data_IF_314283758675
#
_entry.id   IF_314283758675
#
_cell.length_a   1.000
_cell.length_b   1.000
_cell.length_c   1.000
_cell.angle_alpha   90.00
_cell.angle_beta   90.00
_cell.angle_gamma   90.00
#
_symmetry.space_group_name_H-M   'P 1'
#
loop_
_entity.id
_entity.type
_entity.pdbx_description
1 polymer ?
#
# COMPACT_ATOMS: atom_id res chain seq x y z
N UNK A 1 -14.43 -17.66 -6.15
CA UNK A 1 -13.40 -17.23 -5.70
C UNK A 1 -13.56 -16.74 -4.45
N UNK A 2 -12.79 -16.53 -3.34
CA UNK A 2 -13.32 -15.64 -1.97
C UNK A 2 -13.04 -14.57 -2.30
N UNK A 3 -14.17 -13.68 -1.75
CA UNK A 3 -14.20 -12.35 -1.37
C UNK A 3 -13.71 -11.57 -0.45
N UNK A 4 -13.30 -10.46 -0.45
CA UNK A 4 -12.49 -9.71 0.73
C UNK A 4 -13.98 -9.54 1.43
N UNK A 5 -13.56 -9.16 2.77
CA UNK A 5 -14.39 -9.15 3.86
C UNK A 5 -14.51 -8.24 4.18
N UNK A 6 -15.49 -7.07 3.99
CA UNK A 6 -15.54 -5.63 4.72
C UNK A 6 -15.46 -5.29 5.90
N UNK A 7 -15.97 -6.11 6.80
CA UNK A 7 -15.86 -6.63 8.51
C UNK A 7 -14.26 -6.72 8.71
N UNK A 8 -13.44 -7.49 8.35
CA UNK A 8 -12.15 -7.34 8.46
C UNK A 8 -11.24 -6.38 8.11
N UNK A 9 -11.23 -6.03 7.00
CA UNK A 9 -10.81 -4.35 6.67
C UNK A 9 -11.34 -3.43 7.42
N UNK A 10 -12.46 -3.42 8.15
CA UNK A 10 -13.14 -2.12 8.74
C UNK A 10 -12.39 -2.35 10.10
N UNK A 11 -12.37 -3.68 10.95
CA UNK A 11 -11.92 -3.76 12.29
C UNK A 11 -10.26 -3.68 12.42
N UNK A 12 -9.72 -4.14 11.27
CA UNK A 12 -8.43 -3.45 10.86
C UNK A 12 -7.82 -2.21 10.61
N UNK A 13 -8.76 -1.43 9.90
CA UNK A 13 -8.99 0.05 10.32
C UNK A 13 -8.88 0.84 11.70
N UNK A 14 -10.05 0.28 11.94
CA UNK A 14 -10.56 0.66 13.26
C UNK A 14 -9.47 0.05 14.79
N UNK A 15 -8.42 -0.82 14.28
CA UNK A 15 -7.31 -1.14 15.24
C UNK A 15 -6.37 0.33 15.06
N UNK A 16 -5.71 0.38 13.59
CA UNK A 16 -5.04 1.73 13.40
C UNK A 16 -4.92 2.78 13.93
N UNK A 17 -6.64 3.32 14.18
CA UNK A 17 -6.93 4.80 14.17
C UNK A 17 -7.46 5.09 15.91
N UNK A 18 -7.38 4.06 16.24
CA UNK A 18 -7.73 4.32 17.40
C UNK A 18 -6.24 4.11 18.50
N UNK A 19 -5.08 3.68 17.97
CA UNK A 19 -4.20 4.35 18.94
C UNK A 19 -3.50 6.00 18.87
N UNK A 20 -3.12 6.05 20.22
CA UNK A 20 -2.61 6.91 20.85
C UNK A 20 -1.48 6.92 21.40
N UNK A 21 -0.81 8.12 21.63
CA UNK A 21 -0.92 8.64 20.50
C UNK A 21 -0.95 8.25 18.92
N UNK A 22 -0.74 8.87 18.05
CA UNK A 22 -1.66 8.99 16.57
C UNK A 22 -0.06 8.29 16.12
N UNK A 23 -0.10 7.18 15.60
CA UNK A 23 1.47 6.37 15.13
C UNK A 23 2.30 7.22 13.86
N UNK A 24 2.62 8.37 14.11
CA UNK A 24 3.82 9.50 13.46
C UNK A 24 5.16 8.99 13.54
N UNK A 25 5.63 9.37 12.69
CA UNK A 25 7.74 9.38 13.33
C UNK A 25 7.64 9.56 14.23
N UNK A 26 7.32 11.03 15.36
CA UNK A 26 7.82 10.45 16.31
C UNK A 26 7.14 9.91 17.45
N UNK A 27 5.99 8.83 16.85
CA UNK A 27 5.43 8.37 18.28
C UNK A 27 5.92 6.53 18.05
N UNK A 28 7.09 6.74 18.65
CA UNK A 28 7.79 5.34 18.19
C UNK A 28 6.98 3.70 18.66
N UNK A 29 6.15 4.06 19.67
CA UNK A 29 5.50 2.72 20.80
C UNK A 29 4.10 2.76 19.54
N UNK A 30 3.84 3.44 18.92
CA UNK A 30 2.38 3.56 18.17
C UNK A 30 2.54 2.74 16.99
N UNK A 31 3.84 3.07 16.32
CA UNK A 31 4.51 2.48 15.20
C UNK A 31 4.74 1.30 15.69
N UNK A 32 5.76 0.77 16.79
CA UNK A 32 5.52 -0.86 17.23
C UNK A 32 4.21 -1.58 17.77
N UNK A 33 3.40 -0.34 17.81
CA UNK A 33 1.77 -1.33 17.80
C UNK A 33 1.26 -1.99 16.91
N UNK A 34 1.65 -1.09 15.80
CA UNK A 34 1.11 -1.56 14.56
C UNK A 34 2.21 -2.99 14.09
N UNK A 35 3.11 -2.69 13.99
CA UNK A 35 4.14 -3.99 13.58
C UNK A 35 3.68 -4.82 14.17
N UNK A 36 2.94 -4.84 15.64
CA UNK A 36 3.00 -6.74 16.15
C UNK A 36 1.64 -6.31 16.05
N UNK A 37 0.62 -5.83 15.59
CA UNK A 37 -0.59 -6.04 15.05
C UNK A 37 -0.51 -6.58 13.70
N UNK A 38 0.01 -6.31 13.02
CA UNK A 38 0.64 -7.23 11.57
C UNK A 38 1.15 -8.71 11.65
N UNK A 39 2.32 -8.64 12.74
CA UNK A 39 2.64 -9.77 13.21
C UNK A 39 1.82 -11.21 13.70
N UNK A 40 0.78 -10.46 14.28
CA UNK A 40 -0.18 -11.60 14.86
C UNK A 40 -1.31 -11.85 13.88
N UNK A 41 -1.00 -10.66 12.96
CA UNK A 41 -2.40 -11.29 11.64
C UNK A 41 -1.05 -12.32 10.96
N UNK A 42 -0.57 -12.10 10.79
CA UNK A 42 1.03 -12.79 10.12
C UNK A 42 0.39 -14.78 10.56
N UNK A 43 1.00 -14.73 11.62
CA UNK A 43 0.60 -15.82 12.57
C UNK A 43 -0.53 -16.13 12.49
N UNK A 44 -1.73 -15.95 12.72
CA UNK A 44 -2.95 -16.52 12.57
C UNK A 44 -3.22 -17.29 11.21
N UNK A 45 -2.15 -16.49 9.61
CA UNK A 45 -2.40 -17.41 8.89
C UNK A 45 -1.30 -18.41 8.78
N UNK A 46 -0.28 -18.76 10.10
CA UNK A 46 0.68 -19.36 10.30
C UNK A 46 2.05 -19.10 9.19
N UNK A 47 1.81 -17.64 8.91
CA UNK A 47 2.93 -17.25 8.00
C UNK A 47 4.23 -16.47 8.89
N UNK A 48 5.12 -16.85 8.18
CA UNK A 48 6.64 -15.77 8.97
C UNK A 48 6.22 -14.62 7.91
N UNK A 49 7.39 -14.05 8.78
CA UNK A 49 7.57 -11.84 8.32
C UNK A 49 9.32 -12.05 8.61
N UNK A 50 9.63 -10.85 7.63
CA UNK A 50 10.99 -10.45 8.08
C UNK A 50 10.77 -8.64 8.42
N UNK A 51 11.43 -8.58 9.40
CA UNK A 51 11.39 -7.10 9.94
C UNK A 51 12.85 -6.40 9.05
N UNK A 52 12.82 -5.11 8.34
CA UNK A 52 13.72 -4.63 7.88
C UNK A 52 13.80 -3.42 8.90
N UNK A 53 14.60 -3.57 9.90
CA UNK A 53 15.14 -1.99 10.00
C UNK A 53 16.28 -1.30 9.75
N UNK A 54 15.82 0.02 10.23
CA UNK A 54 17.35 1.04 9.92
C UNK A 54 17.12 2.22 11.27
N UNK A 55 17.98 2.58 10.70
CA UNK A 55 18.03 4.17 11.93
C UNK A 55 17.85 5.48 10.78
N UNK A 56 16.75 6.30 11.20
CA UNK A 56 16.99 7.36 11.56
C UNK A 56 16.57 8.21 12.01
N UNK A 57 16.99 9.59 12.03
CA UNK A 57 17.04 10.60 13.10
C UNK A 57 17.50 10.15 14.59
N UNK A 58 17.87 9.55 14.68
CA UNK A 58 18.97 8.88 15.98
C UNK A 58 17.96 7.59 17.04
N UNK A 59 16.34 7.37 15.74
CA UNK A 59 15.38 6.24 16.35
C UNK A 59 15.66 5.15 15.41
N UNK A 60 14.97 3.95 15.40
CA UNK A 60 14.92 2.66 14.63
C UNK A 60 13.70 2.43 14.19
N UNK A 61 13.44 2.58 12.73
CA UNK A 61 12.37 2.12 12.19
C UNK A 61 12.12 1.02 11.76
N UNK A 62 11.04 0.36 11.37
CA UNK A 62 11.08 -0.89 10.74
C UNK A 62 9.70 -0.97 9.70
N UNK A 63 9.98 -1.99 8.10
CA UNK A 63 9.64 -2.28 7.96
C UNK A 63 9.23 -3.36 7.99
N UNK A 64 7.57 -3.98 7.67
CA UNK A 64 7.58 -5.36 7.84
C UNK A 64 7.36 -5.98 6.45
N UNK A 65 8.22 -7.32 5.92
CA UNK A 65 7.86 -7.77 4.82
C UNK A 65 7.50 -9.43 4.90
N UNK A 66 5.91 -9.59 4.23
CA UNK A 66 5.88 -10.95 4.21
C UNK A 66 5.77 -11.55 2.91
N UNK A 67 6.16 -12.89 2.64
CA UNK A 67 6.48 -13.39 1.12
C UNK A 67 5.53 -14.42 0.98
N UNK A 68 4.92 -14.14 0.06
CA UNK A 68 4.00 -15.55 -0.34
C UNK A 68 4.59 -15.93 -1.70
N UNK A 69 5.17 -17.25 -1.38
CA UNK A 69 5.45 -18.35 -2.62
C UNK A 69 7.40 -17.75 -2.63
N UNK A 70 7.86 -18.03 -1.53
CA UNK A 70 9.39 -17.19 -0.96
C UNK A 70 10.11 -17.82 -2.21
N UNK A 71 9.96 -19.14 -2.46
CA UNK A 71 10.64 -20.00 -3.30
C UNK A 71 10.88 -19.79 -4.43
N UNK A 72 10.06 -18.82 -5.17
CA UNK A 72 10.14 -18.39 -6.57
C UNK A 72 11.00 -17.11 -6.94
N UNK A 73 11.68 -17.03 -7.81
CA UNK A 73 12.84 -16.36 -8.34
C UNK A 73 12.19 -14.62 -8.70
N UNK A 74 11.42 -15.04 -9.86
CA UNK A 74 10.20 -13.32 -9.83
C UNK A 74 9.43 -13.01 -8.62
N UNK A 75 9.66 -11.58 -8.50
CA UNK A 75 8.76 -11.18 -7.55
C UNK A 75 7.90 -9.93 -7.93
N UNK A 76 6.43 -10.19 -7.55
CA UNK A 76 6.29 -8.70 -7.85
C UNK A 76 6.07 -7.92 -6.02
N UNK A 77 6.63 -6.79 -5.93
CA UNK A 77 6.32 -6.25 -4.55
C UNK A 77 4.96 -5.04 -4.56
N UNK A 78 4.11 -5.46 -3.36
CA UNK A 78 2.90 -4.87 -3.30
C UNK A 78 3.22 -4.41 -1.80
N UNK A 79 2.75 -3.04 -1.79
CA UNK A 79 2.95 -2.43 -0.32
C UNK A 79 1.97 -1.35 0.18
N UNK A 80 2.40 -0.81 1.42
CA UNK A 80 1.09 0.14 2.06
C UNK A 80 1.77 0.97 2.82
N UNK A 81 2.00 2.74 3.34
CA UNK A 81 2.37 2.54 4.49
C UNK A 81 1.48 2.63 5.42
N UNK A 82 2.54 2.24 6.78
CA UNK A 82 1.32 2.13 8.29
C UNK A 82 1.49 3.73 9.20
N UNK A 83 2.36 4.27 8.73
CA UNK A 83 2.53 5.73 9.36
C UNK A 83 1.59 7.09 9.05
N UNK A 84 1.20 8.15 9.70
CA UNK A 84 0.70 9.09 9.87
C UNK A 84 1.35 10.46 9.81
N UNK A 85 1.05 11.38 8.73
CA UNK A 85 1.03 12.99 8.98
C UNK A 85 0.50 13.18 9.98
N UNK A 86 1.61 13.78 10.83
CA UNK A 86 1.49 14.67 11.97
C UNK A 86 0.24 13.83 12.91
N UNK A 87 -0.94 14.55 13.93
CA UNK A 87 -1.38 14.20 14.84
C UNK A 87 -3.39 13.78 13.82
N UNK A 88 -3.29 12.97 13.08
CA UNK A 88 -4.34 12.07 12.63
C UNK A 88 -4.46 10.81 12.98
N UNK A 89 -5.51 10.32 12.49
CA UNK A 89 -5.95 9.26 13.13
C UNK A 89 -5.66 8.30 11.50
N UNK A 90 -5.63 8.90 10.83
CA UNK A 90 -4.95 7.98 9.31
C UNK A 90 -6.20 6.77 8.61
N UNK A 91 -7.38 7.22 8.68
CA UNK A 91 -8.08 6.08 8.55
C UNK A 91 -7.89 5.91 6.76
N UNK A 92 -8.11 6.47 5.88
CA UNK A 92 -8.09 6.51 4.50
C UNK A 92 -6.59 6.56 3.95
N UNK A 93 -5.91 7.23 4.53
CA UNK A 93 -4.17 7.95 4.36
C UNK A 93 -3.80 7.27 5.78
N UNK A 94 -3.02 5.99 5.82
CA UNK A 94 -3.22 4.90 4.88
C UNK A 94 -3.45 3.94 5.55
N UNK A 95 -4.65 4.06 6.47
CA UNK A 95 -4.99 2.06 7.06
C UNK A 95 -6.38 2.39 6.38
N UNK A 96 -6.66 2.31 5.23
CA UNK A 96 -7.58 1.75 4.42
C UNK A 96 -6.38 0.67 3.76
N UNK A 97 -5.37 1.11 2.99
CA UNK A 97 -4.44 0.34 1.92
C UNK A 97 -3.84 -0.62 2.98
N UNK A 98 -3.07 -0.11 4.17
CA UNK A 98 -2.54 -1.63 5.12
C UNK A 98 -3.93 -2.58 5.24
N UNK A 99 -5.18 -2.48 5.40
CA UNK A 99 -5.79 -3.21 6.20
C UNK A 99 -6.36 -3.90 4.45
N UNK A 100 -6.14 -3.27 3.35
CA UNK A 100 -6.69 -3.93 1.99
C UNK A 100 -5.17 -5.12 1.51
N UNK A 101 -4.11 -4.39 2.05
CA UNK A 101 -2.94 -5.11 1.86
C UNK A 101 -2.75 -7.08 2.70
N UNK A 102 -3.49 -6.39 4.16
CA UNK A 102 -3.61 -7.98 4.83
C UNK A 102 -4.72 -8.37 4.64
N UNK A 103 -5.66 -8.43 3.76
CA UNK A 103 -6.64 -8.84 3.34
C UNK A 103 -6.54 -9.56 2.01
N UNK A 104 -5.52 -9.03 0.95
CA UNK A 104 -4.92 -9.70 0.18
C UNK A 104 -3.82 -10.86 0.59
N UNK A 105 -3.38 -10.51 1.43
CA UNK A 105 -2.85 -11.78 1.97
C UNK A 105 -3.48 -12.99 2.45
N UNK A 106 -4.57 -12.43 3.29
CA UNK A 106 -5.56 -13.67 3.66
C UNK A 106 -6.54 -14.10 2.29
N UNK A 107 -6.98 -13.37 1.92
CA UNK A 107 -7.08 -14.12 0.20
C UNK A 107 -6.61 -15.14 -0.51
N UNK A 108 -5.10 -14.71 -0.40
CA UNK A 108 -4.57 -15.74 -1.37
C UNK A 108 -3.98 -17.02 -0.60
N UNK A 109 -4.10 -16.70 0.38
CA UNK A 109 -3.70 -18.31 1.90
C UNK A 109 -5.03 -19.17 1.00
N UNK A 110 -6.00 -17.78 1.53
CA UNK A 110 -7.87 -18.50 1.59
C UNK A 110 -7.73 -19.54 0.40
N UNK A 111 -7.55 -19.12 -0.81
CA UNK A 111 -7.45 -19.18 -1.93
C UNK A 111 -6.70 -20.60 -2.68
N UNK A 112 -5.37 -20.91 -1.45
CA UNK A 112 -4.37 -21.52 -2.20
C UNK A 112 -3.81 -21.46 -3.68
N UNK A 113 -4.21 -20.16 -4.00
CA UNK A 113 -3.40 -19.97 -5.04
C UNK A 113 -1.90 -19.79 -5.68
N UNK A 114 -1.43 -20.84 -6.70
CA UNK A 114 -0.50 -20.90 -7.07
C UNK A 114 -0.10 -20.24 -7.96
N UNK A 115 1.04 -19.17 -7.96
CA UNK A 115 1.40 -18.23 -9.46
C UNK A 115 2.86 -18.44 -9.35
N UNK A 116 3.12 -18.34 -10.46
CA UNK A 116 4.31 -18.35 -11.36
C UNK A 116 5.82 -17.59 -10.74
N UNK A 117 4.85 -16.73 -10.17
CA UNK A 117 5.66 -15.66 -9.37
C UNK A 117 5.20 -15.61 -7.97
N UNK A 118 6.50 -14.77 -7.06
CA UNK A 118 5.94 -14.90 -5.70
C UNK A 118 5.92 -13.83 -5.24
N UNK A 119 5.39 -13.05 -4.38
CA UNK A 119 4.92 -11.17 -3.89
C UNK A 119 5.59 -11.32 -2.84
N UNK A 120 5.80 -9.88 -3.09
CA UNK A 120 6.74 -9.61 -1.38
C UNK A 120 5.51 -8.70 -1.19
N UNK A 121 4.73 -8.71 0.09
CA UNK A 121 4.28 -7.88 0.86
C UNK A 121 4.73 -7.12 2.18
N UNK A 122 4.92 -5.60 1.73
CA UNK A 122 5.39 -4.59 2.34
C UNK A 122 4.92 -3.53 3.19
N UNK A 123 4.68 -3.83 4.26
CA UNK A 123 4.31 -2.52 5.08
C UNK A 123 5.67 -1.69 5.89
N UNK A 124 5.42 -0.36 4.76
CA UNK A 124 6.37 0.75 4.76
C UNK A 124 5.89 2.16 6.12
N UNK A 125 7.57 2.37 6.42
CA UNK A 125 7.31 3.29 7.93
C UNK A 125 8.03 4.19 7.37
N UNK A 126 7.65 5.44 7.70
CA UNK A 126 8.42 6.57 7.35
C UNK A 126 7.82 7.12 5.76
N UNK A 127 6.93 6.89 5.39
CA UNK A 127 6.32 7.53 4.06
C UNK A 127 5.95 8.98 4.26
N UNK A 128 5.55 9.26 5.47
CA UNK A 128 4.91 10.69 5.46
C UNK A 128 5.97 11.38 5.54
N UNK A 129 5.89 13.39 5.60
CA UNK A 129 6.83 14.22 6.35
C UNK A 129 7.48 13.74 7.43
N UNK A 130 8.25 14.06 7.79
CA UNK A 130 9.52 14.92 7.27
C UNK A 130 10.71 13.85 6.07
N UNK A 131 9.90 12.54 6.32
CA UNK A 131 10.33 11.78 5.68
C UNK A 131 10.41 11.20 4.25
N UNK A 132 9.25 11.80 3.85
CA UNK A 132 8.90 11.76 2.49
C UNK A 132 9.56 12.37 1.21
N UNK A 133 10.06 11.10 0.41
CA UNK A 133 11.11 11.32 -0.62
C UNK A 133 12.79 11.55 -0.37
N UNK A 134 13.03 11.40 0.50
CA UNK A 134 14.15 10.69 1.62
C UNK A 134 14.91 9.73 1.52
N UNK A 135 16.25 9.46 1.86
CA UNK A 135 16.66 7.96 1.63
C UNK A 135 16.12 7.39 3.13
N UNK A 136 15.91 8.01 4.04
CA UNK A 136 15.06 7.54 5.34
C UNK A 136 13.88 7.02 5.45
N UNK A 137 12.78 7.23 3.89
CA UNK A 137 11.76 6.43 3.85
C UNK A 137 11.41 5.04 3.66
N UNK A 138 10.90 4.09 4.37
CA UNK A 138 10.92 3.33 4.47
C UNK A 138 11.06 2.30 2.60
N UNK A 139 10.22 2.58 2.14
CA UNK A 139 10.17 2.38 0.31
C UNK A 139 11.38 2.95 -0.25
N UNK A 140 12.18 3.77 0.45
CA UNK A 140 13.41 4.09 -0.22
C UNK A 140 14.59 3.03 0.05
N UNK A 141 14.71 2.63 1.55
CA UNK A 141 15.58 1.65 2.34
C UNK A 141 15.31 0.10 1.64
N UNK A 142 13.85 -0.19 1.43
CA UNK A 142 13.41 -1.76 0.71
C UNK A 142 13.76 -1.65 -0.98
N UNK A 143 13.46 -0.41 -1.40
CA UNK A 143 14.44 -0.58 -3.01
C UNK A 143 15.76 -0.77 -3.21
N UNK A 144 16.46 0.15 -2.15
CA UNK A 144 17.61 -0.23 -2.24
C UNK A 144 18.27 -1.57 -1.79
N UNK A 145 17.57 -2.07 -0.68
CA UNK A 145 18.05 -3.40 -0.31
C UNK A 145 17.99 -4.49 -1.59
N UNK A 146 16.64 -4.56 -2.77
CA UNK A 146 16.35 -5.19 -3.87
C UNK A 146 17.26 -4.67 -4.72
N UNK A 147 17.66 -3.54 -4.73
CA UNK A 147 18.22 -2.99 -5.92
C UNK A 147 19.76 -4.21 -6.53
N UNK A 148 20.04 -4.77 -5.92
CA UNK A 148 21.12 -5.89 -6.64
C UNK A 148 20.25 -7.05 -7.19
N UNK A 149 19.54 -7.50 -7.18
CA UNK A 149 18.60 -8.69 -7.90
C UNK A 149 17.26 -7.69 -8.40
N UNK A 150 17.38 -7.02 -8.85
CA UNK A 150 16.23 -6.00 -9.69
C UNK A 150 16.27 -6.74 -11.26
N UNK A 151 16.64 -7.35 -11.46
CA UNK A 151 15.80 -8.10 -12.88
C UNK A 151 15.03 -9.12 -12.32
N UNK A 152 15.17 -9.57 -11.17
CA UNK A 152 14.25 -10.75 -10.48
C UNK A 152 12.90 -9.58 -9.93
N UNK A 153 12.67 -8.67 -10.14
CA UNK A 153 11.43 -7.64 -10.02
C UNK A 153 10.20 -7.74 -11.13
N UNK A 154 9.42 -8.21 -11.13
CA UNK A 154 8.70 -7.82 -12.25
C UNK A 154 7.57 -6.42 -12.05
N UNK A 155 7.45 -5.98 -10.79
CA UNK A 155 6.72 -4.96 -10.64
C UNK A 155 6.22 -4.42 -9.20
N UNK A 156 6.25 -3.17 -8.80
CA UNK A 156 5.34 -2.66 -8.01
C UNK A 156 4.21 -2.53 -7.95
N UNK A 157 3.14 -2.52 -6.92
CA UNK A 157 2.13 -2.12 -6.55
C UNK A 157 2.26 -1.01 -5.21
N UNK A 158 1.74 -0.31 -5.12
CA UNK A 158 1.13 0.34 -3.85
C UNK A 158 -0.09 1.05 -3.82
N UNK A 159 -0.36 0.46 -2.94
CA UNK A 159 -1.91 0.64 -2.20
C UNK A 159 -1.83 1.61 -1.30
N UNK A 160 -2.91 3.09 -1.93
CA UNK A 160 -2.82 4.70 -1.37
C UNK A 160 -4.35 4.91 -1.82
N UNK A 161 -4.67 5.47 -0.26
CA UNK A 161 -5.96 6.31 0.33
C UNK A 161 -7.20 4.93 -0.61
N UNK A 162 -7.47 3.64 -0.46
CA UNK A 162 -8.02 3.00 -1.36
C UNK A 162 -10.08 2.99 -0.16
N UNK A 163 -10.15 3.54 0.67
CA UNK A 163 -10.93 3.52 1.58
C UNK A 163 -11.91 4.61 1.64
N UNK A 164 -11.71 5.56 1.04
CA UNK A 164 -13.01 6.76 0.86
C UNK A 164 -13.78 6.29 -0.28
N UNK A 165 -15.32 6.67 -0.06
CA UNK A 165 -15.98 6.23 -1.28
C UNK A 165 -17.31 7.15 -1.55
N UNK A 166 -17.81 7.64 -2.11
CA UNK A 166 -19.02 8.55 -2.14
C UNK A 166 -20.05 8.61 -3.38
N UNK A 167 -20.57 8.49 -3.39
CA UNK A 167 -21.84 8.69 -4.74
C UNK A 167 -22.36 10.52 -4.46
N UNK A 168 -21.45 10.95 -3.89
CA UNK A 168 -22.18 12.74 -3.76
C UNK A 168 -21.48 13.08 -4.87
N UNK A 169 -21.93 13.78 -5.55
CA UNK A 169 -21.80 14.66 -7.01
C UNK A 169 -20.61 15.65 -6.17
N UNK A 170 -19.22 16.03 -6.60
CA UNK A 170 -18.72 16.77 -6.43
C UNK A 170 -17.15 16.39 -5.64
N UNK A 171 -17.59 15.19 -4.31
CA UNK A 171 -17.33 14.16 -3.75
C UNK A 171 -15.43 13.92 -3.71
N UNK A 172 -15.10 13.84 -5.35
CA UNK A 172 -13.48 13.75 -5.74
C UNK A 172 -13.14 15.15 -5.97
N UNK A 173 -11.62 15.18 -5.23
CA UNK A 173 -10.76 16.49 -5.14
C UNK A 173 -9.59 16.31 -6.56
N UNK A 174 -9.23 17.03 -6.96
CA UNK A 174 -8.09 16.56 -7.79
C UNK A 174 -7.21 17.81 -7.87
N UNK A 175 -6.23 17.15 -7.35
CA UNK A 175 -4.51 18.22 -7.79
C UNK A 175 -4.43 19.55 -8.63
N UNK A 176 -5.23 18.75 -9.62
CA UNK A 176 -5.24 19.48 -10.72
C UNK A 176 -6.61 19.74 -11.38
N UNK A 177 -6.70 21.07 -12.19
CA UNK A 177 -8.40 21.23 -12.88
C UNK A 177 -8.58 20.54 -14.05
N UNK A 178 -7.90 20.70 -14.43
CA UNK A 178 -7.80 19.41 -15.82
C UNK A 178 -8.31 17.94 -15.61
N UNK A 179 -8.02 17.40 -14.69
CA UNK A 179 -8.52 15.88 -14.41
C UNK A 179 -10.12 15.75 -14.14
N UNK A 180 -10.63 17.23 -13.92
CA UNK A 180 -11.97 17.39 -13.79
C UNK A 180 -13.01 17.20 -15.50
N UNK A 181 -12.08 17.35 -16.60
CA UNK A 181 -12.91 17.46 -17.38
C UNK A 181 -12.38 16.06 -17.85
N UNK A 182 -11.83 14.80 -17.24
CA UNK A 182 -11.00 13.14 -17.73
C UNK A 182 -11.98 12.09 -17.17
N UNK A 183 -12.35 12.53 -15.53
CA UNK A 183 -12.64 12.09 -14.95
C UNK A 183 -14.09 11.89 -14.02
N UNK A 184 -14.36 11.01 -13.60
CA UNK A 184 -15.60 11.63 -12.80
C UNK A 184 -15.51 12.33 -11.24
N UNK A 185 -16.50 13.34 -11.13
CA UNK A 185 -16.73 14.25 -9.77
C UNK A 185 -16.84 13.24 -8.81
N UNK A 186 -17.50 11.81 -8.79
CA UNK A 186 -17.54 11.32 -7.67
C UNK A 186 -16.67 10.38 -7.08
N UNK A 187 -16.27 10.20 -5.81
CA UNK A 187 -15.51 9.67 -5.49
C UNK A 187 -16.09 8.09 -5.56
N UNK A 188 -16.63 7.42 -6.27
CA UNK A 188 -16.83 6.30 -5.90
C UNK A 188 -16.48 5.03 -7.23
N UNK A 189 -14.82 5.77 -7.36
CA UNK A 189 -13.81 4.53 -8.23
C UNK A 189 -12.73 4.87 -7.36
N UNK A 190 -11.82 3.64 -8.33
CA UNK A 190 -10.40 3.30 -7.93
C UNK A 190 -9.64 3.94 -8.90
N UNK A 191 -8.62 4.63 -9.12
CA UNK A 191 -7.54 4.89 -9.79
C UNK A 191 -6.17 4.13 -9.56
N UNK A 192 -5.67 3.61 -10.79
CA UNK A 192 -4.16 3.33 -11.27
C UNK A 192 -3.86 4.16 -11.72
N UNK A 193 -2.33 4.64 -11.31
CA UNK A 193 -1.64 5.78 -11.06
C UNK A 193 0.08 5.07 -11.76
N UNK A 194 0.42 5.09 -12.62
CA UNK A 194 1.66 4.39 -13.09
C UNK A 194 2.84 5.19 -13.97
N UNK A 195 3.57 5.25 -14.35
CA UNK A 195 4.57 5.81 -15.06
C UNK A 195 5.00 5.24 -16.42
N UNK A 196 5.52 6.33 -17.52
CA UNK A 196 4.91 5.79 -18.44
C UNK A 196 5.68 4.63 -19.01
N UNK A 197 7.44 4.76 -18.36
CA UNK A 197 8.35 3.95 -18.93
C UNK A 197 7.67 2.55 -18.21
N UNK A 198 7.07 2.31 -17.62
CA UNK A 198 6.31 0.95 -16.89
C UNK A 198 4.96 0.65 -17.99
N UNK A 199 4.56 1.48 -18.85
CA UNK A 199 3.02 1.52 -19.13
C UNK A 199 2.62 -0.23 -19.96
N UNK A 200 3.54 -0.87 -20.17
CA UNK A 200 2.98 -2.69 -20.44
C UNK A 200 2.52 -3.45 -19.12
N UNK A 201 2.84 -2.78 -17.92
CA UNK A 201 2.76 -3.37 -16.20
C UNK A 201 1.60 -2.33 -16.11
N UNK A 202 1.84 -0.99 -16.16
CA UNK A 202 0.38 -0.19 -15.78
C UNK A 202 -0.89 -0.84 -16.39
N UNK A 203 -1.14 -1.32 -17.39
CA UNK A 203 -1.87 -1.60 -18.44
C UNK A 203 -2.13 -2.92 -18.41
N UNK A 204 -1.88 -4.00 -17.64
CA UNK A 204 -2.06 -5.60 -17.29
C UNK A 204 -2.80 -5.11 -15.88
N UNK A 205 -2.27 -4.16 -14.94
CA UNK A 205 -2.82 -3.89 -13.46
C UNK A 205 -3.95 -3.41 -13.88
N UNK A 206 -4.36 -2.21 -14.87
CA UNK A 206 -5.46 -1.57 -14.69
C UNK A 206 -6.63 -2.64 -15.34
N UNK A 207 -6.25 -3.64 -16.36
CA UNK A 207 -7.15 -4.30 -17.07
C UNK A 207 -7.85 -5.25 -16.19
N UNK A 208 -6.81 -6.03 -15.30
CA UNK A 208 -7.12 -6.58 -14.53
C UNK A 208 -8.25 -6.34 -13.42
N UNK A 209 -7.64 -5.16 -12.77
CA UNK A 209 -8.42 -4.26 -11.60
C UNK A 209 -10.21 -4.06 -12.77
N UNK A 210 -10.06 -3.62 -13.59
CA UNK A 210 -11.42 -3.39 -14.55
C UNK A 210 -12.04 -4.85 -14.92
N UNK A 211 -11.85 -5.77 -14.75
CA UNK A 211 -12.28 -7.02 -15.06
C UNK A 211 -12.89 -7.58 -13.88
N UNK A 212 -12.20 -7.75 -12.67
CA UNK A 212 -12.57 -7.73 -11.47
C UNK A 212 -13.09 -6.95 -10.58
N UNK A 213 -13.49 -5.54 -10.80
CA UNK A 213 -14.19 -4.81 -9.99
C UNK A 213 -15.69 -4.66 -10.26
N UNK A 214 -16.74 -3.76 -9.37
CA UNK A 214 -17.88 -3.93 -9.67
C UNK A 214 -18.11 -2.04 -9.74
N UNK A 215 -17.34 -1.37 -9.24
CA UNK A 215 -16.89 -0.05 -9.41
C UNK A 215 -15.84 0.90 -10.53
N UNK A 216 -16.40 1.83 -11.34
CA UNK A 216 -15.06 2.43 -11.79
C UNK A 216 -14.11 1.85 -11.77
N UNK A 217 -13.24 1.76 -12.94
CA UNK A 217 -12.02 1.67 -12.46
C UNK A 217 -11.13 2.77 -13.90
N UNK A 218 -10.53 3.62 -13.90
CA UNK A 218 -9.55 4.15 -14.19
C UNK A 218 -8.04 3.99 -14.07
N UNK A 219 -7.45 4.96 -15.36
CA UNK A 219 -6.10 4.52 -15.67
C UNK A 219 -5.59 6.45 -15.28
N UNK A 220 -4.42 6.55 -14.94
CA UNK A 220 -3.39 8.01 -15.31
C UNK A 220 -2.30 6.93 -15.36
N UNK A 221 -1.74 7.55 -16.60
CA UNK A 221 -0.14 7.25 -16.89
C UNK A 221 0.11 8.69 -17.68
N UNK A 222 0.81 9.28 -17.36
CA UNK A 222 1.39 10.36 -18.11
C UNK A 222 2.71 10.80 -17.15
N UNK A 223 3.75 11.47 -17.75
CA UNK A 223 4.83 12.37 -16.89
C UNK A 223 4.55 12.83 -15.86
N UNK A 224 3.45 13.78 -15.59
CA UNK A 224 3.04 14.15 -14.35
C UNK A 224 2.84 13.42 -13.41
N UNK A 225 2.22 11.69 -13.51
CA UNK A 225 2.48 10.88 -12.79
C UNK A 225 3.78 10.55 -12.06
N UNK A 226 4.73 11.55 -12.72
CA UNK A 226 6.42 11.14 -11.05
C UNK A 226 5.73 12.48 -10.74
N UNK A 227 5.48 13.52 -10.57
CA UNK A 227 4.81 14.93 -9.70
C UNK A 227 3.87 14.42 -8.39
N UNK A 228 3.10 13.68 -8.83
CA UNK A 228 1.98 13.03 -8.49
C UNK A 228 2.17 12.21 -7.47
N UNK A 229 3.17 11.31 -7.82
CA UNK A 229 3.74 10.15 -6.82
C UNK A 229 4.47 10.80 -5.79
N UNK A 230 4.73 12.11 -5.88
CA UNK A 230 6.00 12.88 -5.57
C UNK A 230 4.95 14.19 -4.33
N UNK A 231 3.87 13.48 -4.44
CA UNK A 231 2.76 14.87 -3.69
C UNK A 231 1.87 13.82 -2.47
#
# INVERSE_FOLDING_TARGET
>A
MNRAQAQRMYEDVSFLTQLRPFRNYENLESLAAVVNYLKEELKLLNQGFFEQKWMAEGNEYTNLIHSYQPNKTKRLIMGAHYDVCGDQPGADDNGSAVAGLIETIRLLYDSNLELDYGIDFVFYCLEEPPFFGTEEMGSYVHAKSVSKNKENIIGMICYEMIGYFSDKKGSQGFPHPALKLLYPSKANFIMTVGVPEYDKFNQMIYQGMKKGSEIGVYHFGHSLGRSLAGM
#
